data_IF_720118750469
#
_entry.id   IF_720118750469
#
_cell.length_a   1.000
_cell.length_b   1.000
_cell.length_c   1.000
_cell.angle_alpha   90.00
_cell.angle_beta   90.00
_cell.angle_gamma   90.00
#
_symmetry.space_group_name_H-M   'P 1'
#
loop_
_entity.id
_entity.type
_entity.pdbx_description
1 polymer ?
#
# COMPACT_ATOMS: atom_id res chain seq x y z
N UNK A 1 41.55 -0.25 8.55
CA UNK A 1 40.44 -1.21 8.69
C UNK A 1 39.57 -0.73 9.62
N UNK A 2 37.73 -1.26 9.50
CA UNK A 2 37.01 -0.10 10.20
C UNK A 2 37.02 -0.57 11.87
N UNK A 3 37.14 0.77 12.55
CA UNK A 3 36.65 0.81 14.29
C UNK A 3 35.94 -0.33 14.39
N UNK A 4 36.27 -0.80 15.51
CA UNK A 4 35.26 -1.89 16.31
C UNK A 4 35.37 -1.41 17.64
N UNK A 5 34.16 -1.91 18.26
CA UNK A 5 34.22 -1.84 20.04
C UNK A 5 35.51 -2.27 21.08
N UNK A 6 36.22 -3.10 20.60
CA UNK A 6 37.41 -3.29 21.37
C UNK A 6 38.45 -2.21 21.12
N UNK A 7 38.82 -1.55 20.25
CA UNK A 7 39.37 -0.03 19.53
C UNK A 7 39.14 0.96 20.45
N UNK A 8 37.87 1.03 20.78
CA UNK A 8 37.00 2.07 21.31
C UNK A 8 37.40 1.92 22.41
N UNK A 9 37.07 0.82 23.35
CA UNK A 9 36.89 -0.51 24.83
C UNK A 9 38.59 0.14 25.19
N UNK A 10 39.69 -0.27 24.70
CA UNK A 10 40.90 -0.11 24.89
C UNK A 10 41.23 1.71 24.36
N UNK A 11 40.95 2.65 23.83
CA UNK A 11 41.46 3.81 24.24
C UNK A 11 40.45 4.32 25.18
N UNK A 12 39.41 4.24 25.44
CA UNK A 12 38.63 4.32 26.52
C UNK A 12 38.90 3.92 27.83
N UNK A 13 39.72 3.21 28.30
CA UNK A 13 40.14 2.09 28.97
C UNK A 13 38.99 1.77 30.14
N UNK A 14 38.15 1.25 29.50
CA UNK A 14 36.71 0.53 29.67
C UNK A 14 36.77 -0.91 29.39
N UNK A 15 35.63 -1.70 30.24
CA UNK A 15 34.98 -2.89 29.00
C UNK A 15 34.54 -2.81 28.10
N UNK A 16 34.62 -3.90 27.22
CA UNK A 16 33.53 -4.02 25.81
C UNK A 16 32.25 -3.57 26.23
N UNK A 17 31.95 -4.39 27.32
CA UNK A 17 30.30 -4.12 28.18
C UNK A 17 30.44 -2.78 28.18
N UNK A 18 31.36 -1.93 28.91
CA UNK A 18 30.98 -0.24 29.01
C UNK A 18 30.86 0.37 27.90
N UNK A 19 31.44 0.09 26.90
CA UNK A 19 31.29 0.54 25.53
C UNK A 19 30.12 0.22 24.50
N UNK A 20 29.25 -1.05 24.74
CA UNK A 20 28.59 -1.46 24.08
C UNK A 20 27.43 -1.13 25.13
N UNK A 21 27.13 -0.78 26.04
CA UNK A 21 26.25 0.29 27.01
C UNK A 21 26.05 1.29 26.19
N UNK A 22 27.14 2.31 26.29
CA UNK A 22 26.84 4.08 26.26
C UNK A 22 26.71 3.63 24.62
N UNK A 23 27.14 2.55 23.58
CA UNK A 23 26.60 2.85 22.19
C UNK A 23 25.18 2.62 21.99
N UNK A 24 24.68 1.77 23.23
CA UNK A 24 23.27 1.07 22.48
C UNK A 24 22.33 1.65 23.76
N UNK A 25 22.85 2.97 24.36
CA UNK A 25 22.00 3.93 25.09
C UNK A 25 21.70 3.21 26.49
N UNK A 26 22.31 2.14 26.60
CA UNK A 26 22.00 1.16 28.16
C UNK A 26 22.67 2.33 29.43
N UNK A 27 22.68 3.71 29.92
CA UNK A 27 23.03 4.29 30.67
C UNK A 27 23.18 4.15 31.96
N UNK A 28 22.15 3.66 32.42
CA UNK A 28 21.72 3.17 33.91
C UNK A 28 23.22 2.73 34.83
N UNK A 29 23.94 1.85 34.14
CA UNK A 29 25.20 1.25 35.01
C UNK A 29 26.63 2.13 34.50
N UNK A 30 26.27 3.34 33.96
CA UNK A 30 27.32 4.14 33.64
C UNK A 30 28.01 5.28 33.97
N UNK A 31 28.75 5.38 34.09
CA UNK A 31 29.45 7.12 34.47
C UNK A 31 28.97 8.04 33.98
N UNK A 32 28.53 9.45 34.47
CA UNK A 32 28.40 10.66 33.50
C UNK A 32 29.97 10.29 32.51
N UNK A 33 30.93 10.77 33.12
CA UNK A 33 32.46 11.03 32.49
C UNK A 33 33.05 10.02 32.47
N UNK A 34 32.14 8.75 31.88
CA UNK A 34 32.69 7.84 31.08
C UNK A 34 32.00 7.79 29.73
N UNK A 35 30.40 8.09 29.98
CA UNK A 35 29.58 8.11 28.75
C UNK A 35 30.13 9.38 28.27
N UNK A 36 30.71 10.34 28.37
CA UNK A 36 30.80 11.28 27.82
C UNK A 36 32.56 11.05 26.59
N UNK A 37 32.88 10.10 27.44
CA UNK A 37 34.56 9.79 27.67
C UNK A 37 34.85 8.97 26.28
N UNK A 38 33.56 8.03 26.19
CA UNK A 38 33.26 6.89 25.10
C UNK A 38 32.76 7.51 24.03
N UNK A 39 32.11 8.30 24.14
CA UNK A 39 31.01 8.93 22.69
C UNK A 39 31.90 9.89 22.18
N UNK A 40 33.04 10.97 23.34
CA UNK A 40 34.10 11.75 22.50
C UNK A 40 34.95 10.80 21.74
N UNK A 41 35.17 9.33 21.83
CA UNK A 41 35.80 8.69 20.73
C UNK A 41 35.82 7.95 19.63
N UNK A 42 34.19 7.22 19.60
CA UNK A 42 33.13 6.87 19.05
C UNK A 42 33.28 8.39 17.68
N UNK A 43 33.08 9.62 18.04
CA UNK A 43 32.80 10.51 17.23
C UNK A 43 34.23 11.02 16.52
N UNK A 44 35.04 11.07 17.21
CA UNK A 44 36.60 11.13 16.99
C UNK A 44 37.25 9.77 15.76
N UNK A 45 36.92 8.64 16.03
CA UNK A 45 36.99 7.40 15.33
C UNK A 45 35.98 7.69 14.22
N UNK A 46 35.02 8.08 14.31
CA UNK A 46 33.63 7.79 13.27
C UNK A 46 33.13 6.42 13.07
N UNK A 47 32.97 5.99 14.62
CA UNK A 47 32.72 4.41 14.59
C UNK A 47 30.90 4.51 14.82
N UNK A 48 30.50 3.55 13.75
CA UNK A 48 28.84 3.31 13.40
C UNK A 48 29.06 2.00 13.77
N UNK A 49 27.98 2.26 14.78
CA UNK A 49 27.68 0.66 15.13
C UNK A 49 26.69 -0.23 14.55
N UNK A 50 27.40 -1.51 14.02
CA UNK A 50 27.27 -2.51 12.94
C UNK A 50 25.47 -3.01 13.43
N UNK A 51 24.66 -3.10 13.04
CA UNK A 51 23.23 -3.13 12.63
C UNK A 51 23.08 -4.78 12.89
N UNK A 52 24.12 -5.32 12.46
CA UNK A 52 23.60 -6.95 12.83
C UNK A 52 24.22 -7.66 14.55
N UNK A 53 25.40 -6.72 14.08
CA UNK A 53 25.47 -7.04 15.69
C UNK A 53 24.41 -6.28 17.02
N UNK A 54 24.23 -5.46 16.73
CA UNK A 54 22.87 -4.75 17.57
C UNK A 54 22.25 -5.82 18.08
N UNK A 55 21.83 -6.40 16.71
CA UNK A 55 20.09 -7.02 16.17
C UNK A 55 20.69 -8.42 16.85
N UNK A 56 21.68 -9.01 16.65
CA UNK A 56 21.89 -10.25 18.06
C UNK A 56 21.78 -9.93 19.17
N UNK A 57 22.34 -9.06 19.83
CA UNK A 57 22.30 -8.71 20.97
C UNK A 57 21.00 -7.96 21.48
N UNK A 58 20.38 -7.44 20.97
CA UNK A 58 18.76 -7.17 21.21
C UNK A 58 17.95 -7.96 20.80
N UNK A 59 18.12 -9.00 20.31
CA UNK A 59 17.34 -10.28 19.56
C UNK A 59 16.09 -9.50 18.92
N UNK A 60 16.28 -8.71 18.22
CA UNK A 60 15.54 -7.72 16.87
C UNK A 60 16.57 -7.03 16.12
N UNK A 61 15.56 -7.62 14.90
CA UNK A 61 16.67 -6.55 14.19
C UNK A 61 16.31 -5.54 13.45
N UNK A 62 14.97 -4.72 13.83
CA UNK A 62 14.99 -3.74 13.60
C UNK A 62 14.44 -3.78 12.40
N UNK A 63 14.08 -4.79 11.50
CA UNK A 63 13.96 -4.72 9.89
C UNK A 63 12.48 -4.87 10.11
N UNK A 64 11.37 -4.58 9.31
CA UNK A 64 10.04 -4.74 8.42
C UNK A 64 10.15 -4.97 7.50
N UNK A 65 9.84 -6.11 7.06
CA UNK A 65 9.67 -6.35 5.41
C UNK A 65 8.40 -5.98 4.79
N UNK A 66 8.44 -5.40 3.66
CA UNK A 66 7.13 -4.93 2.92
C UNK A 66 7.54 -5.93 1.63
N UNK A 67 6.58 -6.86 1.57
CA UNK A 67 6.30 -8.15 0.77
C UNK A 67 5.54 -7.74 -0.46
N UNK A 68 5.88 -8.14 -1.99
CA UNK A 68 4.45 -8.07 -2.70
C UNK A 68 4.73 -9.16 -3.60
N UNK A 69 4.09 -9.13 -4.62
CA UNK A 69 4.17 -10.32 -5.16
C UNK A 69 4.58 -10.24 -6.81
N UNK A 70 5.64 -10.58 -7.39
CA UNK A 70 6.34 -10.50 -8.39
C UNK A 70 6.19 -11.76 -9.40
N UNK A 71 6.59 -11.59 -10.67
CA UNK A 71 6.91 -12.84 -11.42
C UNK A 71 8.33 -13.13 -11.59
N UNK A 72 8.62 -14.24 -12.08
CA UNK A 72 10.20 -14.43 -12.10
C UNK A 72 10.49 -13.87 -13.46
N UNK A 73 9.55 -13.44 -14.19
CA UNK A 73 10.58 -12.60 -15.63
C UNK A 73 10.11 -11.40 -15.55
N UNK A 74 9.72 -10.33 -14.93
CA UNK A 74 9.01 -9.18 -15.03
C UNK A 74 9.85 -8.43 -14.10
N UNK A 75 9.80 -7.07 -14.43
CA UNK A 75 10.22 -6.04 -13.70
C UNK A 75 9.28 -5.91 -12.55
N UNK A 76 9.74 -5.82 -11.14
CA UNK A 76 8.81 -4.88 -10.68
C UNK A 76 8.37 -3.75 -10.43
N UNK A 77 6.79 -3.69 -11.06
CA UNK A 77 5.90 -2.43 -11.24
C UNK A 77 5.15 -2.21 -10.26
N UNK A 78 5.39 -0.75 -9.25
CA UNK A 78 4.59 -0.22 -8.14
C UNK A 78 3.33 1.22 -9.02
N UNK A 79 2.38 0.19 -8.14
CA UNK A 79 1.68 1.46 -8.45
C UNK A 79 1.74 2.74 -7.92
N UNK A 80 1.48 3.88 -8.31
CA UNK A 80 1.62 5.41 -7.64
C UNK A 80 1.05 5.22 -6.14
N UNK A 81 -0.29 4.75 -6.17
CA UNK A 81 -0.69 4.60 -5.23
C UNK A 81 -0.26 4.08 -4.12
N UNK A 82 0.78 2.51 -4.27
CA UNK A 82 1.26 1.86 -3.24
C UNK A 82 2.62 2.93 -2.92
N UNK A 83 3.19 3.29 -3.96
CA UNK A 83 4.30 4.19 -3.47
C UNK A 83 3.87 4.91 -2.75
N UNK A 84 3.02 5.75 -2.71
CA UNK A 84 2.51 6.90 -1.57
C UNK A 84 2.13 6.40 -0.46
N UNK A 85 1.69 5.42 -0.24
CA UNK A 85 1.33 4.20 0.98
C UNK A 85 2.90 3.78 1.87
N UNK A 86 3.78 3.36 1.19
CA UNK A 86 5.06 2.82 1.46
C UNK A 86 5.66 4.52 1.88
N UNK A 87 5.72 5.90 1.20
CA UNK A 87 6.07 6.63 1.73
C UNK A 87 5.58 7.11 3.62
N UNK A 88 4.51 6.64 3.57
CA UNK A 88 3.87 7.34 5.02
C UNK A 88 4.14 5.71 5.75
N UNK A 89 3.99 4.78 5.52
CA UNK A 89 4.32 3.47 6.24
C UNK A 89 6.25 3.48 6.49
N UNK A 90 7.05 3.80 5.83
CA UNK A 90 7.99 3.88 6.00
C UNK A 90 8.33 5.32 7.31
N UNK A 91 7.69 6.30 7.07
CA UNK A 91 8.13 7.53 7.81
C UNK A 91 7.55 6.73 9.13
N UNK A 92 6.90 6.60 9.81
CA UNK A 92 6.25 6.05 10.58
C UNK A 92 7.34 4.90 11.24
N UNK A 93 8.25 3.80 10.36
CA UNK A 93 8.67 2.97 10.87
C UNK A 93 9.98 3.51 11.61
N UNK A 94 10.14 4.29 10.30
CA UNK A 94 11.57 5.29 11.09
C UNK A 94 11.62 6.17 12.00
N UNK A 95 10.49 6.81 13.06
CA UNK A 95 10.05 7.71 14.14
C UNK A 95 10.66 6.74 15.07
N UNK A 96 10.34 5.24 14.63
CA UNK A 96 10.19 4.38 15.79
C UNK A 96 11.27 3.23 16.07
N UNK A 97 12.33 3.87 15.04
CA UNK A 97 13.69 3.34 14.88
C UNK A 97 13.71 2.10 13.94
N UNK A 98 12.95 1.79 13.49
CA UNK A 98 12.76 0.65 11.98
C UNK A 98 13.31 0.98 10.82
N UNK A 99 13.43 -0.36 10.07
CA UNK A 99 14.03 -0.03 8.45
C UNK A 99 13.49 -0.84 7.74
N UNK A 100 12.99 -0.01 7.12
CA UNK A 100 12.22 -0.86 5.67
C UNK A 100 12.98 -1.83 4.73
N UNK A 101 12.72 -3.26 4.58
CA UNK A 101 13.22 -4.61 3.62
C UNK A 101 11.98 -4.59 2.93
N UNK A 102 12.30 -3.82 1.20
CA UNK A 102 11.37 -4.32 0.10
C UNK A 102 11.56 -5.21 -0.45
N UNK A 103 11.04 -6.09 -0.53
CA UNK A 103 11.44 -7.34 -1.58
C UNK A 103 9.83 -7.75 -2.92
N UNK A 104 10.08 -7.94 -3.73
CA UNK A 104 9.09 -9.01 -4.53
C UNK A 104 9.42 -10.51 -4.10
N UNK A 105 8.44 -11.14 -4.22
CA UNK A 105 8.06 -12.73 -3.67
C UNK A 105 7.42 -13.45 -5.05
N UNK A 106 7.93 -15.08 -5.55
CA UNK A 106 7.53 -15.00 -6.32
C UNK A 106 6.02 -15.98 -6.52
N UNK A 107 6.38 -16.55 -4.97
CA UNK A 107 5.44 -17.71 -4.20
C UNK A 107 5.15 -17.04 -3.55
N UNK A 108 3.57 -17.70 -2.70
CA UNK A 108 3.14 -17.40 -1.14
C UNK A 108 4.54 -18.05 -0.17
N UNK A 109 4.90 -18.72 -0.80
CA UNK A 109 5.78 -19.56 0.34
C UNK A 109 7.10 -19.02 0.89
N UNK A 110 7.61 -18.35 0.12
CA UNK A 110 8.81 -17.48 0.13
C UNK A 110 8.36 -16.47 0.96
N UNK A 111 7.26 -15.54 1.54
CA UNK A 111 6.66 -14.80 2.53
C UNK A 111 7.53 -15.40 3.97
N UNK A 112 7.42 -16.38 4.19
CA UNK A 112 8.19 -17.16 5.77
C UNK A 112 9.92 -16.95 5.33
N UNK A 113 10.01 -17.44 4.48
CA UNK A 113 11.21 -17.73 3.70
C UNK A 113 12.24 -16.33 4.19
N UNK A 114 11.39 -15.56 3.09
CA UNK A 114 11.95 -14.01 4.09
C UNK A 114 12.07 -13.44 5.33
N UNK A 115 10.90 -13.76 5.69
CA UNK A 115 11.01 -13.53 7.00
C UNK A 115 11.85 -14.40 8.48
N UNK A 116 12.20 -15.43 7.21
CA UNK A 116 12.97 -16.01 8.64
C UNK A 116 14.72 -16.05 8.32
N UNK A 117 14.90 -15.78 7.02
CA UNK A 117 15.89 -15.44 6.88
C UNK A 117 17.21 -14.05 6.50
N UNK A 118 16.15 -12.99 7.22
CA UNK A 118 16.19 -11.51 7.08
C UNK A 118 16.06 -11.43 8.74
N UNK A 119 15.17 -12.08 9.35
CA UNK A 119 15.23 -12.39 10.63
C UNK A 119 14.22 -11.28 10.88
N UNK A 120 13.21 -10.86 9.94
CA UNK A 120 12.18 -9.77 9.88
C UNK A 120 11.69 -10.05 11.15
N UNK A 121 11.49 -8.64 11.99
CA UNK A 121 10.56 -8.65 13.00
C UNK A 121 8.91 -8.49 13.04
N UNK A 122 9.10 -7.86 11.62
CA UNK A 122 7.19 -8.20 11.35
C UNK A 122 7.56 -8.28 9.76
N UNK A 123 5.92 -7.99 9.55
CA UNK A 123 6.13 -7.64 7.22
C UNK A 123 4.90 -7.25 7.47
N UNK A 124 4.76 -6.22 6.35
CA UNK A 124 3.32 -5.88 5.85
C UNK A 124 3.81 -6.38 4.54
N UNK A 125 2.65 -6.79 4.06
CA UNK A 125 2.12 -7.76 2.37
C UNK A 125 1.65 -6.71 1.64
N UNK A 126 1.58 -7.31 0.55
CA UNK A 126 0.51 -5.93 -0.17
C UNK A 126 0.58 -6.41 -1.78
N UNK A 127 -0.89 -6.33 -2.25
CA UNK A 127 -1.01 -6.75 -3.72
C UNK A 127 -1.08 -8.13 -3.88
N UNK A 128 -1.02 -9.20 -2.84
CA UNK A 128 -1.46 -10.63 -3.02
C UNK A 128 -3.04 -10.92 -3.45
N UNK A 129 -3.56 -11.94 -3.59
CA UNK A 129 -4.60 -12.09 -3.42
C UNK A 129 -5.11 -12.80 -2.15
N UNK A 130 -6.68 -12.43 -1.73
CA UNK A 130 -6.74 -12.93 -0.47
C UNK A 130 -6.89 -14.45 -0.35
N UNK A 131 -7.00 -15.43 -1.04
CA UNK A 131 -6.74 -16.93 -0.73
C UNK A 131 -5.03 -17.06 -0.45
N UNK A 132 -3.85 -16.31 -1.65
CA UNK A 132 -2.64 -16.40 -1.08
C UNK A 132 -2.31 -15.80 0.43
N UNK A 133 -2.79 -14.87 0.90
CA UNK A 133 -3.04 -14.29 2.40
C UNK A 133 -3.48 -15.68 3.13
N UNK A 134 -4.69 -15.79 2.77
CA UNK A 134 -5.19 -16.90 4.09
C UNK A 134 -4.21 -18.06 4.23
N UNK A 135 -3.64 -18.44 3.02
CA UNK A 135 -2.66 -19.45 2.70
C UNK A 135 -1.29 -19.15 4.00
N UNK A 136 -0.79 -17.49 4.23
CA UNK A 136 0.01 -17.15 5.07
C UNK A 136 0.03 -18.16 6.88
N UNK A 137 1.43 -18.75 6.56
CA UNK A 137 1.78 -19.41 7.84
C UNK A 137 3.15 -19.06 8.35
N UNK A 138 2.96 -17.70 8.84
CA UNK A 138 4.16 -16.97 9.57
C UNK A 138 4.93 -17.96 10.63
N UNK A 139 6.26 -18.06 10.01
CA UNK A 139 6.78 -19.01 11.58
C UNK A 139 6.54 -18.44 13.00
N UNK A 140 6.25 -19.17 14.12
CA UNK A 140 5.28 -18.99 15.32
C UNK A 140 5.86 -17.39 15.89
N UNK A 141 5.22 -16.75 16.01
CA UNK A 141 5.14 -15.32 16.88
C UNK A 141 5.59 -13.96 15.84
N UNK A 142 5.90 -14.14 14.29
CA UNK A 142 5.95 -13.11 13.60
C UNK A 142 4.97 -12.21 13.04
N UNK A 143 4.96 -11.30 13.60
CA UNK A 143 3.49 -10.16 12.83
C UNK A 143 3.27 -10.27 11.58
N UNK A 144 2.12 -10.26 10.96
CA UNK A 144 2.18 -10.08 9.91
C UNK A 144 0.98 -8.92 9.45
N UNK A 145 1.18 -7.78 8.85
CA UNK A 145 0.20 -7.34 8.33
C UNK A 145 -0.38 -7.55 6.82
N UNK A 146 -1.46 -7.26 6.41
CA UNK A 146 -2.05 -7.66 5.24
C UNK A 146 -2.38 -6.09 4.63
N UNK A 147 -2.41 -5.12 4.21
CA UNK A 147 -2.88 -3.64 3.33
C UNK A 147 -3.42 -4.19 2.19
N UNK A 148 -4.58 -3.70 2.45
CA UNK A 148 -5.71 -3.98 1.10
C UNK A 148 -6.60 -5.29 1.08
N UNK A 149 -6.65 -5.92 1.89
CA UNK A 149 -6.79 -7.75 1.78
C UNK A 149 -7.95 -7.42 2.63
N UNK A 150 -9.10 -8.68 2.06
CA UNK A 150 -10.31 -9.28 2.55
C UNK A 150 -10.34 -10.33 3.48
N UNK A 151 -8.92 -10.76 3.55
CA UNK A 151 -8.34 -12.21 3.71
C UNK A 151 -9.14 -12.57 5.34
N UNK A 152 -9.93 -13.85 5.78
CA UNK A 152 -10.36 -14.31 6.48
C UNK A 152 -9.03 -15.04 7.62
N UNK A 153 -7.91 -14.93 7.41
CA UNK A 153 -6.41 -15.40 8.34
C UNK A 153 -6.67 -15.01 9.43
N UNK A 154 -6.50 -15.17 10.38
CA UNK A 154 -6.86 -14.89 11.94
C UNK A 154 -5.04 -14.16 12.27
N UNK A 155 -4.28 -14.66 11.70
CA UNK A 155 -2.70 -14.55 11.36
C UNK A 155 -2.27 -13.09 10.97
N UNK A 156 -3.07 -12.69 10.78
CA UNK A 156 -3.10 -11.33 9.91
C UNK A 156 -3.80 -10.55 10.52
N UNK A 157 -3.13 -9.34 10.67
CA UNK A 157 -3.38 -7.61 10.88
C UNK A 157 -3.97 -7.35 9.59
N UNK A 158 -5.21 -6.51 9.60
CA UNK A 158 -5.41 -6.04 8.05
C UNK A 158 -5.92 -4.31 8.23
N UNK A 159 -5.37 -3.58 6.92
CA UNK A 159 -5.42 -2.17 7.61
C UNK A 159 -6.35 -2.14 5.24
N UNK A 160 -7.47 -1.90 5.44
CA UNK A 160 -8.00 -1.54 4.40
C UNK A 160 -8.41 -0.18 3.55
N UNK A 161 -9.10 0.36 2.61
CA UNK A 161 -9.99 1.25 2.63
C UNK A 161 -11.26 0.96 2.53
N UNK A 162 -12.35 1.73 2.89
CA UNK A 162 -14.22 1.11 2.14
C UNK A 162 -14.30 1.31 0.87
N UNK A 163 -13.55 -0.10 -0.01
CA UNK A 163 -13.52 -0.14 -0.94
C UNK A 163 -15.50 -0.33 -2.04
N UNK A 164 -16.44 -0.65 -0.54
CA UNK A 164 -17.57 -1.33 -1.26
C UNK A 164 -17.99 0.52 -1.04
N UNK A 165 -18.35 1.14 -0.19
CA UNK A 165 -18.33 2.75 -0.08
C UNK A 165 -17.96 3.38 -1.03
N UNK A 166 -16.88 3.17 -1.44
CA UNK A 166 -16.14 3.52 -2.53
C UNK A 166 -16.37 3.46 -3.73
N UNK A 167 -16.83 2.45 -4.65
CA UNK A 167 -17.89 2.11 -5.68
C UNK A 167 -19.13 2.63 -5.60
N UNK A 168 -19.69 2.27 -4.31
CA UNK A 168 -21.27 3.46 -3.89
C UNK A 168 -20.81 4.56 -4.78
N UNK A 169 -20.02 5.19 -4.09
CA UNK A 169 -19.87 6.68 -4.33
C UNK A 169 -19.65 6.98 -5.99
N UNK A 170 -18.50 6.53 -6.18
CA UNK A 170 -18.47 6.48 -7.85
C UNK A 170 -20.13 6.62 -9.21
N UNK A 171 -20.42 5.18 -8.83
CA UNK A 171 -22.00 4.98 -9.23
C UNK A 171 -22.79 6.25 -9.22
N UNK A 172 -23.29 6.38 -7.99
CA UNK A 172 -24.28 7.20 -7.20
C UNK A 172 -23.77 8.59 -7.87
N UNK A 173 -22.68 9.36 -8.01
CA UNK A 173 -22.64 10.39 -8.88
C UNK A 173 -22.70 10.27 -10.12
N UNK A 174 -22.58 9.10 -10.78
CA UNK A 174 -22.53 8.73 -12.17
C UNK A 174 -24.12 9.07 -12.27
N UNK A 175 -24.74 7.58 -11.68
CA UNK A 175 -26.45 8.65 -11.58
C UNK A 175 -27.30 9.15 -11.57
N UNK A 176 -26.67 9.90 -10.63
CA UNK A 176 -26.97 11.40 -10.32
C UNK A 176 -26.65 12.20 -11.34
N UNK A 177 -26.42 12.47 -12.01
CA UNK A 177 -25.86 13.00 -12.99
C UNK A 177 -26.58 12.64 -14.58
N UNK A 178 -27.05 11.64 -14.18
CA UNK A 178 -28.04 11.19 -15.44
C UNK A 178 -27.44 10.30 -16.42
N UNK A 179 -26.35 9.67 -16.14
CA UNK A 179 -25.91 8.71 -16.77
C UNK A 179 -26.45 7.38 -16.71
N UNK A 180 -26.62 6.50 -17.68
CA UNK A 180 -27.38 5.71 -17.39
C UNK A 180 -26.78 3.80 -17.57
N UNK A 181 -25.71 4.01 -18.55
CA UNK A 181 -25.45 3.15 -19.30
C UNK A 181 -23.65 3.31 -18.66
N UNK A 182 -23.27 2.93 -17.61
CA UNK A 182 -22.38 3.09 -17.14
C UNK A 182 -21.44 1.73 -17.23
N UNK A 183 -20.09 1.61 -18.12
CA UNK A 183 -19.10 0.54 -17.81
C UNK A 183 -18.66 0.78 -16.85
N UNK A 184 -18.23 -0.62 -16.27
CA UNK A 184 -17.31 -1.04 -14.52
C UNK A 184 -15.55 -1.59 -15.41
N UNK A 185 -14.78 -0.59 -15.44
CA UNK A 185 -13.26 -0.78 -15.78
C UNK A 185 -12.53 -1.38 -14.75
N UNK A 186 -11.85 -2.84 -14.78
CA UNK A 186 -11.54 -3.54 -13.29
C UNK A 186 -10.47 -4.36 -13.73
N UNK A 187 -9.24 -5.11 -13.40
CA UNK A 187 -9.14 -6.34 -13.70
C UNK A 187 -9.84 -7.23 -13.53
N UNK A 188 -9.31 -8.57 -13.97
CA UNK A 188 -10.58 -9.75 -13.58
C UNK A 188 -10.70 -10.07 -11.94
N UNK A 189 -11.96 -10.41 -11.60
CA UNK A 189 -11.51 -10.28 -9.91
C UNK A 189 -12.54 -11.76 -9.89
N UNK A 190 -12.23 -12.41 -8.55
CA UNK A 190 -13.00 -13.14 -7.98
C UNK A 190 -14.19 -12.62 -6.86
N UNK A 191 -14.91 -14.08 -6.28
CA UNK A 191 -16.20 -13.48 -5.23
C UNK A 191 -15.84 -12.75 -4.41
N UNK A 192 -14.76 -12.76 -3.60
CA UNK A 192 -13.71 -11.81 -2.30
C UNK A 192 -12.83 -10.33 -3.04
N UNK A 193 -12.34 -9.86 -2.50
CA UNK A 193 -11.19 -8.56 -2.81
C UNK A 193 -11.78 -7.27 -3.13
N UNK A 194 -10.70 -6.65 -2.98
CA UNK A 194 -10.92 -5.48 -3.00
C UNK A 194 -11.85 -5.01 -4.36
N UNK A 195 -11.49 -5.66 -5.58
CA UNK A 195 -12.07 -5.18 -7.09
C UNK A 195 -13.52 -5.73 -6.85
N UNK A 196 -13.68 -6.83 -5.99
CA UNK A 196 -15.36 -7.26 -5.87
C UNK A 196 -16.57 -6.51 -4.75
N UNK A 197 -15.37 -5.66 -3.84
CA UNK A 197 -16.42 -4.80 -2.50
C UNK A 197 -16.87 -3.47 -3.82
N UNK A 198 -15.51 -2.81 -4.46
CA UNK A 198 -15.76 -1.87 -5.48
C UNK A 198 -16.89 -1.94 -6.51
N UNK A 199 -17.28 -3.35 -6.65
CA UNK A 199 -18.11 -3.66 -8.10
C UNK A 199 -19.49 -4.18 -6.97
N UNK A 200 -19.13 -4.45 -5.37
CA UNK A 200 -20.58 -4.74 -4.96
C UNK A 200 -21.37 -3.54 -4.48
N UNK A 201 -20.37 -2.44 -4.26
CA UNK A 201 -20.94 -1.02 -3.99
C UNK A 201 -21.41 -0.13 -5.15
N UNK A 202 -20.94 -0.35 -6.13
CA UNK A 202 -21.28 -0.12 -7.95
C UNK A 202 -22.46 -0.72 -7.98
N UNK A 203 -22.83 -1.60 -7.83
CA UNK A 203 -24.39 -2.52 -8.23
C UNK A 203 -25.36 -2.00 -7.33
N UNK A 204 -24.69 -1.81 -5.71
CA UNK A 204 -25.73 -1.09 -5.03
C UNK A 204 -26.49 0.13 -5.69
N UNK A 205 -25.65 1.05 -5.70
CA UNK A 205 -25.97 2.52 -6.44
C UNK A 205 -26.90 1.78 -7.72
N UNK A 206 -26.78 1.40 -8.24
CA UNK A 206 -27.62 1.36 -9.39
C UNK A 206 -28.82 0.71 -8.99
N UNK A 207 -28.92 -0.49 -8.03
CA UNK A 207 -29.96 -0.80 -7.59
C UNK A 207 -30.80 0.05 -6.66
N UNK A 208 -30.55 1.11 -5.86
CA UNK A 208 -31.00 1.81 -5.00
C UNK A 208 -31.86 2.90 -6.21
N UNK A 209 -30.79 2.97 -7.29
CA UNK A 209 -31.60 4.16 -8.45
C UNK A 209 -32.22 3.67 -8.98
N UNK A 210 -32.90 2.16 -9.17
CA UNK A 210 -33.37 1.71 -10.27
C UNK A 210 -32.48 1.36 -11.77
N UNK A 211 -31.84 1.25 -11.58
CA UNK A 211 -30.95 1.58 -12.81
C UNK A 211 -30.61 0.12 -13.23
N UNK A 212 -31.03 -0.98 -13.99
CA UNK A 212 -30.39 -2.25 -14.57
C UNK A 212 -28.67 -2.09 -14.87
N UNK A 213 -27.85 -2.37 -14.69
CA UNK A 213 -26.67 -2.90 -15.03
C UNK A 213 -26.64 -4.16 -15.72
N UNK A 214 -25.62 -4.05 -16.93
CA UNK A 214 -25.88 -5.15 -17.78
C UNK A 214 -24.17 -5.21 -17.48
N UNK A 215 -24.18 -7.03 -17.70
CA UNK A 215 -22.68 -7.80 -17.67
C UNK A 215 -21.67 -6.93 -18.87
N UNK A 216 -22.46 -6.63 -20.10
CA UNK A 216 -21.96 -6.26 -21.29
C UNK A 216 -21.12 -4.77 -21.00
N UNK A 217 -21.40 -3.94 -20.07
CA UNK A 217 -20.61 -2.50 -19.77
C UNK A 217 -19.35 -3.32 -18.41
N UNK A 218 -19.10 -4.18 -18.70
CA UNK A 218 -17.97 -4.57 -17.80
C UNK A 218 -16.92 -4.78 -18.24
N UNK A 219 -15.83 -3.95 -18.40
CA UNK A 219 -14.36 -4.23 -19.23
C UNK A 219 -13.25 -4.80 -18.71
N UNK A 220 -12.85 -5.71 -18.47
CA UNK A 220 -12.22 -6.70 -17.69
C UNK A 220 -10.68 -5.97 -18.74
N UNK A 221 -9.41 -5.18 -17.99
CA UNK A 221 -8.67 -4.98 -17.93
C UNK A 221 -7.88 -4.46 -17.02
N UNK A 222 -6.20 -4.72 -17.28
CA UNK A 222 -5.05 -4.36 -16.03
C UNK A 222 -5.30 -3.26 -15.70
N UNK A 223 -4.98 -2.12 -14.52
CA UNK A 223 -4.94 -1.28 -14.00
C UNK A 223 -3.40 -0.74 -14.52
N UNK A 224 -3.51 -0.52 -16.14
CA UNK A 224 -2.10 0.36 -16.57
C UNK A 224 -2.72 1.30 -17.35
N UNK A 225 -1.69 2.73 -17.65
CA UNK A 225 -2.72 3.90 -18.81
C UNK A 225 -2.17 3.06 -19.94
N UNK A 226 -1.56 2.08 -20.60
CA UNK A 226 -1.65 1.39 -21.74
C UNK A 226 -2.97 0.54 -21.93
N UNK A 227 -3.16 -0.17 -21.01
CA UNK A 227 -4.30 -1.13 -21.55
C UNK A 227 -5.63 -0.16 -21.38
N UNK A 228 -5.80 0.84 -19.87
CA UNK A 228 -6.94 1.70 -20.54
C UNK A 228 -6.94 2.52 -21.64
N UNK A 229 -5.53 3.10 -22.38
CA UNK A 229 -5.71 3.89 -23.41
C UNK A 229 -6.53 2.76 -24.91
N UNK A 230 -6.00 0.97 -24.17
CA UNK A 230 -6.72 0.36 -25.77
C UNK A 230 -8.01 0.33 -25.51
N UNK A 231 -8.87 0.04 -23.77
CA UNK A 231 -10.11 -0.06 -23.64
C UNK A 231 -10.92 1.27 -23.87
N UNK A 232 -10.71 2.24 -23.49
CA UNK A 232 -11.05 3.48 -23.63
C UNK A 232 -11.26 3.77 -25.26
N UNK A 233 -10.47 3.53 -25.89
CA UNK A 233 -10.23 3.20 -27.56
C UNK A 233 -11.67 2.59 -28.16
N UNK A 234 -11.71 1.47 -27.50
CA UNK A 234 -12.68 0.16 -27.76
C UNK A 234 -14.25 0.74 -27.49
N UNK A 235 -14.25 1.33 -26.27
CA UNK A 235 -15.41 2.02 -25.67
C UNK A 235 -15.96 3.06 -27.01
N UNK A 236 -15.04 3.46 -27.15
CA UNK A 236 -15.65 4.88 -28.01
C UNK A 236 -15.85 4.62 -28.88
N UNK A 237 -15.80 3.25 -29.94
CA UNK A 237 -15.78 3.00 -31.23
C UNK A 237 -16.80 2.16 -30.81
N UNK A 238 -17.19 1.15 -30.20
CA UNK A 238 -17.65 -0.16 -30.45
C UNK A 238 -19.37 -0.12 -29.04
N UNK A 239 -19.13 0.94 -28.58
CA UNK A 239 -19.99 1.32 -27.25
C UNK A 239 -20.96 2.35 -26.97
N UNK A 240 -21.38 2.91 -28.18
CA UNK A 240 -21.96 4.44 -28.46
C UNK A 240 -22.61 4.88 -27.93
N UNK A 241 -23.48 3.63 -26.78
CA UNK A 241 -24.68 4.23 -25.67
C UNK A 241 -23.66 4.18 -24.34
N UNK A 242 -22.75 3.74 -24.28
CA UNK A 242 -21.80 3.83 -23.20
C UNK A 242 -21.67 5.22 -22.38
N UNK A 243 -22.07 5.99 -21.67
CA UNK A 243 -21.40 7.29 -21.45
C UNK A 243 -20.90 7.50 -20.18
N UNK A 244 -20.74 6.96 -19.58
CA UNK A 244 -20.01 6.70 -17.83
C UNK A 244 -19.17 5.76 -18.05
N UNK A 245 -17.90 5.94 -17.29
CA UNK A 245 -16.90 4.73 -16.90
C UNK A 245 -16.35 5.34 -15.87
N UNK A 246 -16.60 3.76 -14.40
CA UNK A 246 -16.01 4.06 -13.30
C UNK A 246 -15.26 3.33 -13.44
N UNK A 247 -13.68 3.70 -13.24
CA UNK A 247 -12.14 2.58 -13.17
C UNK A 247 -12.08 2.30 -12.02
N UNK A 248 -11.40 1.72 -11.84
CA UNK A 248 -11.14 1.04 -10.23
C UNK A 248 -9.35 1.52 -9.86
N UNK A 249 -9.12 2.46 -10.61
CA UNK A 249 -8.01 2.79 -10.42
C UNK A 249 -7.41 4.57 -11.53
N UNK A 250 -6.86 5.39 -10.41
CA UNK A 250 -6.81 6.58 -11.50
C UNK A 250 -5.96 6.34 -12.66
N UNK A 251 -4.92 5.64 -12.64
CA UNK A 251 -4.03 5.11 -14.27
C UNK A 251 -4.26 4.64 -15.06
N UNK A 252 -5.61 3.91 -14.59
CA UNK A 252 -6.54 2.84 -15.72
C UNK A 252 -7.82 4.37 -16.38
N UNK A 253 -8.19 5.05 -14.84
CA UNK A 253 -9.11 6.35 -15.79
C UNK A 253 -8.81 7.03 -16.80
N UNK A 254 -7.17 7.55 -16.60
CA UNK A 254 -6.75 8.32 -17.30
C UNK A 254 -6.31 7.70 -18.65
N UNK A 255 -5.59 6.39 -18.41
CA UNK A 255 -5.80 5.88 -19.96
C UNK A 255 -6.96 5.60 -20.65
N UNK A 256 -8.08 5.60 -20.23
CA UNK A 256 -9.40 5.32 -20.60
C UNK A 256 -9.96 6.59 -21.41
N UNK A 257 -9.68 8.20 -20.32
CA UNK A 257 -9.72 9.28 -21.17
C UNK A 257 -9.03 9.69 -22.54
N UNK A 258 -7.81 8.96 -22.46
CA UNK A 258 -6.76 9.21 -23.41
C UNK A 258 -8.00 8.48 -24.56
N UNK A 259 -7.72 6.92 -24.83
CA UNK A 259 -8.78 6.51 -25.36
C UNK A 259 -9.81 6.81 -25.89
N UNK A 260 -10.72 7.28 -25.03
CA UNK A 260 -12.11 8.09 -25.51
C UNK A 260 -11.85 9.08 -26.67
N UNK A 261 -10.69 10.25 -26.10
CA UNK A 261 -10.19 10.76 -26.58
C UNK A 261 -9.84 10.38 -28.14
N UNK A 262 -9.21 8.96 -28.58
CA UNK A 262 -8.24 9.11 -29.63
C UNK A 262 -9.33 8.22 -30.28
N UNK A 263 -10.61 7.92 -29.79
CA UNK A 263 -11.78 7.37 -30.67
C UNK A 263 -12.54 8.45 -31.08
N UNK A 264 -12.15 10.37 -31.00
CA UNK A 264 -12.86 10.84 -31.72
C UNK A 264 -13.93 11.66 -30.21
N UNK A 265 -14.40 11.07 -29.15
CA UNK A 265 -15.03 10.99 -28.34
C UNK A 265 -14.90 12.27 -27.14
N UNK A 266 -15.58 12.73 -26.48
CA UNK A 266 -14.84 13.96 -25.78
C UNK A 266 -15.04 13.48 -23.34
N UNK A 267 -14.66 13.91 -23.09
CA UNK A 267 -14.46 13.73 -22.01
C UNK A 267 -14.44 14.86 -21.19
N UNK A 268 -15.82 15.15 -20.29
CA UNK A 268 -17.06 14.65 -20.15
C UNK A 268 -17.69 14.62 -20.70
N UNK A 269 -17.88 15.37 -22.27
CA UNK A 269 -19.42 15.94 -22.98
C UNK A 269 -19.98 14.39 -23.41
N UNK A 270 -19.04 13.52 -23.89
CA UNK A 270 -19.45 12.25 -24.22
C UNK A 270 -19.49 11.14 -24.13
N UNK A 271 -18.73 11.55 -22.78
CA UNK A 271 -18.22 9.90 -21.48
C UNK A 271 -17.66 10.58 -20.53
N UNK A 272 -18.58 10.67 -19.24
CA UNK A 272 -17.84 10.63 -17.91
C UNK A 272 -17.18 9.86 -17.34
N UNK A 273 -15.64 10.33 -16.85
CA UNK A 273 -14.72 9.42 -16.29
C UNK A 273 -14.69 9.52 -14.69
N UNK A 274 -15.25 8.35 -13.96
CA UNK A 274 -14.64 8.15 -12.66
C UNK A 274 -13.32 7.39 -12.25
N UNK A 275 -12.36 7.81 -11.35
CA UNK A 275 -11.40 7.04 -10.99
C UNK A 275 -11.47 6.44 -9.53
N UNK A 276 -10.54 5.68 -9.21
CA UNK A 276 -10.15 5.67 -7.80
C UNK A 276 -8.26 5.85 -7.68
N UNK A 277 -8.21 6.51 -5.80
CA UNK A 277 -6.97 6.49 -5.22
C UNK A 277 -6.99 8.27 -4.85
N UNK A 278 -7.15 9.01 -6.14
CA UNK A 278 -6.36 10.46 -5.72
C UNK A 278 -4.85 10.55 -5.81
N UNK A 279 -4.58 10.16 -6.74
CA UNK A 279 -2.96 10.17 -6.95
C UNK A 279 -2.84 11.47 -7.53
N UNK A 280 -1.30 12.14 -7.58
CA UNK A 280 -1.13 13.04 -8.32
C UNK A 280 -1.71 13.32 -9.63
N UNK A 281 -1.53 12.20 -10.28
CA UNK A 281 -1.90 12.36 -11.81
C UNK A 281 -3.37 13.23 -12.02
N UNK A 282 -4.36 12.23 -11.34
CA UNK A 282 -6.03 13.11 -11.16
C UNK A 282 -5.92 14.82 -11.32
N UNK A 283 -4.68 15.71 -10.99
CA UNK A 283 -4.66 16.67 -10.60
C UNK A 283 -3.89 17.38 -11.83
N UNK A 284 -3.44 17.07 -12.61
CA UNK A 284 -1.97 16.65 -13.88
C UNK A 284 -2.61 16.95 -15.07
N UNK A 285 -3.64 15.57 -15.47
CA UNK A 285 -4.48 15.68 -16.57
C UNK A 285 -5.41 16.76 -17.06
N UNK A 286 -6.30 16.89 -18.38
CA UNK A 286 -6.85 17.98 -18.39
C UNK A 286 -8.05 16.94 -19.33
N UNK A 287 -9.30 16.72 -18.75
CA UNK A 287 -9.52 17.44 -17.83
C UNK A 287 -9.71 16.86 -16.63
N UNK A 288 -9.54 17.85 -15.30
CA UNK A 288 -9.28 17.06 -13.97
C UNK A 288 -10.33 15.83 -14.07
N UNK A 289 -9.14 15.14 -12.99
CA UNK A 289 -10.22 13.39 -13.29
C UNK A 289 -11.08 13.53 -11.77
N UNK A 290 -12.00 13.62 -11.88
CA UNK A 290 -13.09 13.08 -10.66
C UNK A 290 -12.81 11.94 -9.96
N UNK A 291 -12.79 11.37 -9.01
CA UNK A 291 -12.21 10.42 -8.42
C UNK A 291 -12.09 9.82 -6.76
N UNK A 292 -12.60 8.47 -6.66
CA UNK A 292 -13.07 8.16 -5.16
C UNK A 292 -10.88 8.56 -4.48
N UNK A 293 -11.02 9.26 -3.35
CA UNK A 293 -9.84 9.53 -2.37
C UNK A 293 -10.05 8.45 -1.41
N UNK A 294 -8.68 7.79 -1.77
CA UNK A 294 -7.85 6.89 -0.17
C UNK A 294 -7.38 7.98 0.79
N UNK A 295 -7.53 7.98 1.86
CA UNK A 295 -6.50 8.60 2.76
C UNK A 295 -5.16 7.77 3.02
N UNK A 296 -4.20 7.71 2.17
CA UNK A 296 -3.08 7.04 2.28
C UNK A 296 -2.12 7.01 2.96
N UNK A 297 -2.41 8.31 3.65
CA UNK A 297 -1.37 8.77 4.69
C UNK A 297 -1.89 8.26 6.18
N UNK A 298 -3.15 8.26 6.56
CA UNK A 298 -4.01 7.67 8.02
C UNK A 298 -3.60 6.07 7.56
N UNK A 299 -4.03 5.39 6.36
CA UNK A 299 -3.79 4.49 5.98
C UNK A 299 -2.42 3.78 6.20
N UNK A 300 -0.96 3.94 6.25
CA UNK A 300 0.04 3.72 5.72
C UNK A 300 0.50 4.15 7.42
N UNK A 301 0.25 5.11 8.26
CA UNK A 301 0.41 5.46 9.61
C UNK A 301 -0.01 4.67 10.52
N UNK A 302 -1.46 3.81 10.44
CA UNK A 302 -1.97 2.62 11.08
C UNK A 302 -1.49 1.85 10.64
N UNK A 303 -1.48 1.26 9.76
CA UNK A 303 -1.02 -0.14 8.98
C UNK A 303 0.63 0.08 10.09
N UNK A 304 1.55 1.14 10.22
CA UNK A 304 2.75 0.77 10.80
C UNK A 304 2.66 0.48 12.20
N UNK A 305 1.49 1.77 13.43
CA UNK A 305 1.43 1.33 14.00
C UNK A 305 1.10 0.03 14.68
N UNK A 306 -0.06 -0.36 14.01
CA UNK A 306 -1.06 -1.86 14.29
C UNK A 306 0.65 -2.83 14.77
N UNK A 307 1.47 -2.88 12.97
CA UNK A 307 2.12 -3.76 13.02
C UNK A 307 3.58 -3.68 14.39
N UNK A 308 3.59 -2.22 14.48
CA UNK A 308 4.93 -2.00 15.53
C UNK A 308 4.41 -2.46 16.94
N UNK A 309 3.45 -1.95 17.02
CA UNK A 309 2.33 -2.26 18.55
C UNK A 309 2.41 -4.09 18.60
N UNK A 310 2.40 -5.28 18.16
CA UNK A 310 2.54 -6.48 17.71
C UNK A 310 3.55 -6.61 17.85
N UNK A 311 4.99 -6.28 17.42
CA UNK A 311 6.24 -6.14 17.43
C UNK A 311 6.71 -6.15 18.65
N UNK A 312 6.40 -4.99 19.35
CA UNK A 312 6.75 -4.26 20.29
C UNK A 312 6.04 -5.04 21.67
N UNK A 313 4.69 -6.02 21.71
CA UNK A 313 3.94 -6.95 22.33
C UNK A 313 3.10 -5.92 23.15
N UNK A 314 2.85 -4.90 22.69
CA UNK A 314 1.66 -3.53 22.97
C UNK A 314 0.32 -4.24 22.84
N UNK A 315 0.43 -4.48 21.73
CA UNK A 315 -1.10 -4.71 21.10
C UNK A 315 -1.55 -6.35 20.72
N UNK A 316 -2.59 -7.00 20.10
CA UNK A 316 -2.53 -8.42 19.43
C UNK A 316 -2.94 -8.11 18.23
N UNK A 317 -3.58 -9.06 17.57
CA UNK A 317 -4.02 -8.91 16.43
C UNK A 317 -5.37 -8.57 16.39
N UNK A 318 -5.90 -7.33 15.78
CA UNK A 318 -7.39 -7.33 15.79
C UNK A 318 -8.28 -7.11 14.67
N UNK A 319 -9.67 -6.42 15.03
CA UNK A 319 -10.50 -6.64 13.63
C UNK A 319 -9.20 -6.04 12.42
N UNK A 320 -9.64 -6.08 11.19
CA UNK A 320 -8.99 -5.02 9.80
C UNK A 320 -9.36 -3.84 10.48
N UNK A 321 -8.81 -2.56 10.31
CA UNK A 321 -8.98 -1.45 10.02
C UNK A 321 -9.56 -1.02 9.10
N UNK A 322 -10.79 -0.38 8.53
CA UNK A 322 -11.23 0.58 7.35
C UNK A 322 -11.22 1.58 7.56
N UNK A 323 -10.62 2.07 6.75
CA UNK A 323 -10.38 3.76 6.11
C UNK A 323 -11.46 4.23 5.31
N UNK A 324 -11.84 4.98 6.14
CA UNK A 324 -12.60 5.66 5.00
C UNK A 324 -12.56 6.55 3.77
N UNK A 325 -13.48 6.57 2.66
CA UNK A 325 -12.82 7.16 1.45
C UNK A 325 -13.92 8.21 1.31
N UNK A 326 -13.47 9.46 -0.04
CA UNK A 326 -14.17 10.19 -0.03
C UNK A 326 -14.55 10.46 -1.52
N UNK A 327 -15.88 11.46 -2.34
CA UNK A 327 -15.21 11.19 -3.94
C UNK A 327 -15.15 12.91 -4.19
N UNK A 328 -13.74 12.78 -4.55
CA UNK A 328 -13.48 14.33 -4.97
C UNK A 328 -13.68 14.82 -6.59
N UNK A 329 -15.19 15.69 -6.68
CA UNK A 329 -15.59 15.98 -8.20
C UNK A 329 -14.62 16.78 -9.14
N UNK A 330 -14.65 16.78 -9.64
CA UNK A 330 -13.27 17.69 -10.50
C UNK A 330 -13.99 17.63 -11.72
N UNK A 331 -13.29 17.65 -13.36
CA UNK A 331 -13.69 18.34 -14.74
C UNK A 331 -14.08 17.04 -15.76
N UNK A 332 -13.99 15.92 -15.38
CA UNK A 332 -14.11 14.42 -16.06
C UNK A 332 -15.76 13.96 -15.81
N UNK A 333 -16.59 14.96 -15.18
CA UNK A 333 -17.59 14.17 -15.23
C UNK A 333 -18.84 15.30 -15.03
N UNK A 334 -19.71 14.95 -15.97
CA UNK A 334 -20.83 15.97 -15.83
C UNK A 334 -22.16 15.86 -16.03
N UNK A 335 -23.22 17.07 -16.08
CA UNK A 335 -24.27 16.38 -16.01
C UNK A 335 -24.39 16.15 -17.82
N UNK A 336 -25.64 15.13 -17.67
CA UNK A 336 -26.00 14.55 -19.19
C UNK A 336 -27.43 14.83 -19.66
#
# INVERSE_FOLDING_TARGET
>A
MPVTLKDIAAEAGVSLMTVSNVVNGNHDKVSVGTIERVRAIVDRRGYVANASARSLAAKSSRLIGLLVPSSEHDVLVLSPHNVAVFGFLERRLRDRGYHLLFRGVTETAEVDVAVRSWNLDGAVVLGFLDEEVDGFAPAAGTPILALDSYSANARTTGVRSDDREGGRLAAEHLLTLGHRRIAFASPAFSDVGLVRQRFDGFLQAHTDAGVAWHATDQLVVDPTWELGVEAGRTLGADHPDVTAVFATADILAVGVMEGVARSGRSVPDDVAVVGFDDIDLAHYVTPKLTTVRQDVGTKGSVAASMLLDEVEGIGTPGEPVVIPVELVVRESTSAR
#
